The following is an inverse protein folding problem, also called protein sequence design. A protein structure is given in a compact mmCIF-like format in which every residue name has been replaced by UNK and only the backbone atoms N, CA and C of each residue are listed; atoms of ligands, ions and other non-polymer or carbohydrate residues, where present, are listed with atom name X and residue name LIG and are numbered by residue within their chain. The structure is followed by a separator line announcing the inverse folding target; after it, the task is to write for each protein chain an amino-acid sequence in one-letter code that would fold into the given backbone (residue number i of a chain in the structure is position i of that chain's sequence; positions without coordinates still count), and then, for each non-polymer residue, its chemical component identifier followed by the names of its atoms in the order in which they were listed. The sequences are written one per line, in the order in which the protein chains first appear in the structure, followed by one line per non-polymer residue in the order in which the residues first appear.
data_IF_073758625808
#
_entry.id   IF_073758625808
#
_cell.length_a   1.000
_cell.length_b   1.000
_cell.length_c   1.000
_cell.angle_alpha   90.00
_cell.angle_beta   90.00
_cell.angle_gamma   90.00
#
_symmetry.space_group_name_H-M   'P 1'
#
loop_
_entity.id
_entity.type
_entity.pdbx_description
1 polymer ?
#
# COMPACT_ATOMS: atom_id res chain seq x y z
N UNK A 1 -10.70 -4.35 -38.31
CA UNK A 1 -9.24 -5.20 -37.81
C UNK A 1 -9.40 -4.91 -36.13
N UNK A 2 -10.00 -6.44 -35.43
CA UNK A 2 -10.41 -6.98 -34.17
C UNK A 2 -9.24 -6.57 -33.14
N UNK A 3 -9.17 -5.93 -32.33
CA UNK A 3 -8.17 -5.90 -31.13
C UNK A 3 -8.98 -5.10 -30.03
N UNK A 4 -10.25 -6.15 -29.28
CA UNK A 4 -10.54 -5.68 -28.32
C UNK A 4 -8.83 -5.92 -27.09
N UNK A 5 -8.23 -5.03 -26.49
CA UNK A 5 -7.40 -5.09 -25.27
C UNK A 5 -8.75 -4.70 -23.99
N UNK A 6 -10.07 -5.47 -23.89
CA UNK A 6 -10.16 -5.21 -22.27
C UNK A 6 -9.24 -6.04 -21.63
N UNK A 7 -8.73 -5.06 -20.98
CA UNK A 7 -7.55 -5.60 -20.27
C UNK A 7 -8.01 -6.27 -18.60
N UNK A 8 -7.60 -7.58 -19.00
CA UNK A 8 -8.71 -8.14 -17.79
C UNK A 8 -7.58 -7.82 -16.35
N UNK A 9 -8.58 -6.94 -15.80
CA UNK A 9 -8.46 -6.55 -14.07
C UNK A 9 -8.17 -7.23 -13.66
N UNK A 10 -6.41 -7.65 -13.18
CA UNK A 10 -5.85 -8.58 -12.26
C UNK A 10 -5.99 -7.99 -11.17
N UNK A 11 -7.27 -8.70 -10.44
CA UNK A 11 -7.48 -7.46 -9.13
C UNK A 11 -6.37 -8.68 -7.72
N UNK A 12 -5.42 -7.69 -7.68
CA UNK A 12 -4.73 -8.38 -6.40
C UNK A 12 -5.46 -8.58 -5.38
N UNK A 13 -5.30 -9.20 -4.39
CA UNK A 13 -5.97 -9.38 -3.05
C UNK A 13 -4.90 -8.25 -1.95
N UNK A 14 -5.54 -7.44 -1.90
CA UNK A 14 -4.83 -6.10 -1.11
C UNK A 14 -4.55 -6.52 0.10
N UNK A 15 -5.41 -7.00 0.91
CA UNK A 15 -5.30 -7.37 2.74
C UNK A 15 -3.81 -8.36 2.69
N UNK A 16 -3.59 -9.36 1.38
CA UNK A 16 -2.68 -11.01 1.59
C UNK A 16 -1.41 -9.94 1.02
N UNK A 17 -2.06 -9.02 -0.16
CA UNK A 17 -0.31 -7.98 -0.08
C UNK A 17 -0.02 -7.25 1.23
N UNK A 18 -1.03 -7.04 1.75
CA UNK A 18 0.04 -5.68 2.46
C UNK A 18 0.58 -7.08 4.25
N UNK A 19 0.00 -8.01 4.42
CA UNK A 19 0.42 -9.20 5.07
C UNK A 19 1.97 -9.93 4.73
N UNK A 20 1.72 -10.01 3.26
CA UNK A 20 3.20 -10.70 2.89
C UNK A 20 4.12 -9.16 2.43
N UNK A 21 3.74 -8.54 2.13
CA UNK A 21 5.26 -7.40 2.22
C UNK A 21 5.30 -6.39 3.20
N UNK A 22 4.86 -7.45 4.77
CA UNK A 22 5.32 -7.28 5.94
C UNK A 22 4.92 -5.83 6.87
N UNK A 23 4.43 -5.53 6.01
CA UNK A 23 3.22 -4.16 6.41
C UNK A 23 2.86 -3.91 7.71
N UNK A 24 2.19 -4.89 8.36
CA UNK A 24 1.62 -5.28 9.93
C UNK A 24 2.68 -5.40 10.75
N UNK A 25 3.99 -6.08 10.73
CA UNK A 25 5.22 -6.26 11.23
C UNK A 25 5.66 -4.87 11.95
N UNK A 26 5.40 -3.91 11.41
CA UNK A 26 5.61 -2.39 11.63
C UNK A 26 3.94 -1.74 12.07
N UNK A 27 3.28 -2.22 11.31
CA UNK A 27 1.70 -0.68 11.60
C UNK A 27 0.86 -1.77 12.22
N UNK A 28 0.05 -0.97 12.79
CA UNK A 28 -1.24 -1.37 14.00
C UNK A 28 -2.44 -1.34 12.49
N UNK A 29 -3.19 -1.91 12.31
CA UNK A 29 -4.39 -1.81 11.00
C UNK A 29 -5.72 -2.50 11.88
N UNK A 30 -6.77 -1.83 12.02
CA UNK A 30 -7.81 -2.01 12.92
C UNK A 30 -7.71 -3.27 14.51
N UNK A 31 -6.57 -2.00 14.87
CA UNK A 31 -6.31 -2.87 15.93
C UNK A 31 -5.36 -3.91 16.45
N UNK A 32 -4.91 -4.28 14.82
CA UNK A 32 -3.86 -5.88 14.63
C UNK A 32 -2.40 -5.46 14.08
N UNK A 33 -1.16 -6.06 14.60
CA UNK A 33 -0.38 -5.66 14.05
C UNK A 33 0.76 -4.51 14.88
N UNK A 34 1.95 -4.16 14.48
CA UNK A 34 3.08 -3.60 14.88
C UNK A 34 2.40 -2.69 15.39
N UNK A 35 3.79 -1.87 16.12
CA UNK A 35 3.32 -0.18 16.91
C UNK A 35 4.56 0.66 16.73
N UNK A 36 5.66 0.26 15.74
CA UNK A 36 6.53 0.62 15.22
C UNK A 36 6.25 2.16 14.15
N UNK A 37 5.68 1.99 13.86
CA UNK A 37 4.78 2.66 12.43
C UNK A 37 3.57 3.04 13.20
N UNK A 38 3.05 4.11 12.69
CA UNK A 38 1.41 4.61 12.84
C UNK A 38 0.50 3.73 12.36
N UNK A 39 -0.79 3.84 12.88
CA UNK A 39 -1.79 3.32 12.68
C UNK A 39 -2.40 3.80 11.37
N UNK A 40 -2.26 2.44 10.86
CA UNK A 40 -3.29 2.48 9.30
C UNK A 40 -4.60 2.97 8.89
N UNK A 41 -5.45 2.59 10.15
CA UNK A 41 -6.72 1.81 10.17
C UNK A 41 -7.48 3.32 9.30
N UNK A 42 -7.11 4.63 9.51
CA UNK A 42 -7.88 5.60 8.96
C UNK A 42 -6.66 6.52 7.92
N UNK A 43 -5.49 6.18 7.65
CA UNK A 43 -4.58 6.26 6.64
C UNK A 43 -5.36 7.28 5.17
N UNK A 44 -6.25 6.45 4.84
CA UNK A 44 -7.06 6.96 3.42
C UNK A 44 -7.97 7.84 3.95
N UNK A 45 -8.30 8.30 5.30
CA UNK A 45 -8.89 9.88 5.18
C UNK A 45 -7.94 10.53 5.47
N UNK A 46 -6.76 10.53 6.01
CA UNK A 46 -6.13 11.40 6.14
C UNK A 46 -4.88 12.01 5.02
N UNK A 47 -4.98 10.94 4.18
CA UNK A 47 -3.92 11.36 2.86
C UNK A 47 -4.50 10.72 1.60
N UNK A 48 -4.33 11.37 0.69
CA UNK A 48 -4.94 10.86 -1.09
C UNK A 48 -3.96 9.76 -0.84
N UNK A 49 -4.58 8.68 -1.92
CA UNK A 49 -4.27 7.28 -2.61
C UNK A 49 -2.76 7.87 -3.53
N UNK A 50 -2.62 9.05 -3.61
CA UNK A 50 -1.41 9.49 -5.05
C UNK A 50 -0.61 9.64 -3.91
N UNK A 51 -0.76 9.93 -2.22
CA UNK A 51 0.25 10.41 -1.28
C UNK A 51 0.99 9.05 -0.56
N UNK A 52 -0.19 7.75 -0.57
CA UNK A 52 -0.02 6.81 0.31
C UNK A 52 0.91 6.15 -1.07
N UNK A 53 0.70 5.74 -2.35
CA UNK A 53 1.09 5.44 -3.49
C UNK A 53 2.65 5.69 -3.29
N UNK A 54 2.96 6.95 -3.32
CA UNK A 54 4.36 7.77 -3.24
C UNK A 54 5.41 7.37 -2.17
N UNK A 55 4.17 7.16 -1.07
CA UNK A 55 5.01 6.65 0.61
C UNK A 55 5.75 5.62 0.38
N UNK A 56 4.91 4.61 -0.03
CA UNK A 56 4.99 3.10 -0.62
C UNK A 56 6.38 3.11 -1.00
N UNK A 57 6.43 4.13 -2.28
CA UNK A 57 7.36 3.85 -2.84
C UNK A 57 8.84 4.28 -2.45
N UNK A 58 8.76 5.35 -2.54
CA UNK A 58 9.94 6.02 -1.33
C UNK A 58 9.80 6.94 -0.15
N UNK A 59 9.76 6.31 0.53
CA UNK A 59 9.13 6.55 2.25
C UNK A 59 10.37 7.98 2.26
N UNK A 60 11.62 7.65 2.08
CA UNK A 60 12.58 8.63 2.33
C UNK A 60 13.04 9.24 1.73
N UNK A 61 12.41 9.16 0.37
CA UNK A 61 12.20 10.59 -0.80
C UNK A 61 11.21 11.75 0.10
N UNK A 62 10.36 11.28 1.03
CA UNK A 62 9.00 12.18 1.41
C UNK A 62 9.75 12.48 2.32
N UNK A 63 10.12 11.72 3.80
CA UNK A 63 10.77 11.79 4.59
C UNK A 63 12.20 10.55 5.22
N UNK A 64 13.03 11.57 5.09
CA UNK A 64 14.39 11.42 5.22
C UNK A 64 14.91 10.68 6.59
N UNK A 65 13.91 10.73 7.37
CA UNK A 65 13.84 10.19 9.02
C UNK A 65 12.98 8.70 8.83
N UNK A 66 12.44 8.73 7.76
CA UNK A 66 11.18 7.55 7.60
C UNK A 66 12.47 6.01 7.76
N UNK A 67 11.60 5.06 8.58
CA UNK A 67 12.57 4.09 9.02
C UNK A 67 11.93 2.74 8.01
N UNK A 68 10.33 3.56 7.17
CA UNK A 68 10.24 2.17 6.53
C UNK A 68 10.44 2.05 5.05
N UNK A 69 10.64 1.00 4.70
CA UNK A 69 11.47 0.57 4.02
C UNK A 69 10.67 1.39 2.20
N UNK A 70 11.60 0.78 1.61
CA UNK A 70 10.99 1.20 -0.02
C UNK A 70 10.01 -0.15 -0.92
N UNK A 71 9.24 0.03 -1.01
CA UNK A 71 8.22 -0.85 -1.93
C UNK A 71 8.33 -1.21 -3.82
N UNK A 72 9.42 0.03 -3.96
CA UNK A 72 9.33 0.55 -5.59
C UNK A 72 9.11 -0.37 -6.71
N UNK A 73 9.52 -2.18 -6.06
CA UNK A 73 10.07 -2.84 -6.78
C UNK A 73 8.26 -3.58 -7.05
N UNK A 74 7.39 -3.69 -6.01
CA UNK A 74 5.72 -4.13 -6.20
C UNK A 74 5.78 -2.64 -7.34
N UNK A 75 4.03 -3.79 -8.29
CA UNK A 75 4.06 -3.27 -9.52
C UNK A 75 3.03 -1.76 -9.15
N UNK A 76 2.65 -1.49 -9.87
CA UNK A 76 1.58 -0.16 -9.21
C UNK A 76 0.29 -0.87 -9.24
N UNK A 77 -0.29 -1.69 -9.85
CA UNK A 77 -1.52 -2.46 -9.55
C UNK A 77 -1.32 -3.23 -8.39
N UNK A 78 -0.43 -3.86 -8.08
CA UNK A 78 -0.42 -4.16 -6.15
C UNK A 78 -0.41 -3.17 -5.09
N UNK A 79 0.23 -2.08 -5.66
CA UNK A 79 -0.08 -1.14 -4.89
C UNK A 79 -0.86 -0.09 -4.59
N UNK A 80 -1.59 -0.28 -5.86
CA UNK A 80 -3.01 0.64 -5.80
C UNK A 80 -4.24 -1.02 -5.03
N UNK A 81 -3.58 -1.86 -5.27
CA UNK A 81 -4.48 -3.22 -4.35
C UNK A 81 -4.46 -2.93 -2.89
N UNK A 82 -2.69 -2.68 -2.33
CA UNK A 82 -2.72 -2.79 -1.01
C UNK A 82 -3.38 -1.46 -0.47
N UNK A 83 -3.25 -0.17 -1.05
CA UNK A 83 -4.42 1.22 -1.24
C UNK A 83 -6.19 1.00 -1.21
N UNK A 84 -6.61 0.03 -1.84
CA UNK A 84 -7.55 -0.17 -1.62
C UNK A 84 -7.93 -0.99 -0.49
N UNK A 85 -7.75 -1.88 0.24
CA UNK A 85 -7.83 -2.23 1.26
C UNK A 85 -7.65 -1.67 2.66
N UNK A 86 -6.86 -0.86 2.49
CA UNK A 86 -6.47 0.18 3.80
C UNK A 86 -7.92 1.67 3.95
N UNK A 87 -9.28 1.34 2.88
CA UNK A 87 -10.20 1.90 2.69
C UNK A 87 -11.59 1.46 2.87
N UNK A 88 -11.23 -0.04 3.52
CA UNK A 88 -11.90 -0.95 4.01
C UNK A 88 -12.06 -0.78 5.68
#
# INVERSE_FOLDING_TARGET
MVHLTAGCSMTYNGEKLFFHAGCSQCHTYQGNGGRMGPDLSAVSNLRSDSWIDSYIQDPKAMNPSSRMPSFSHLSAAKRKAIIAFLKE
#
